data_IF_703995513503
#
_entry.id   IF_703995513503
#
_cell.length_a   1.000
_cell.length_b   1.000
_cell.length_c   1.000
_cell.angle_alpha   90.00
_cell.angle_beta   90.00
_cell.angle_gamma   90.00
#
_symmetry.space_group_name_H-M   'P 1'
#
loop_
_entity.id
_entity.type
_entity.pdbx_description
1 polymer ?
#
# COMPACT_ATOMS: atom_id res chain seq x y z
N UNK A 1 -26.62 -2.72 -9.59
CA UNK A 1 -26.49 -4.28 -9.30
C UNK A 1 -25.39 -4.42 -10.95
N UNK A 2 -26.18 -3.94 -12.17
CA UNK A 2 -25.59 -5.08 -13.15
C UNK A 2 -24.45 -4.42 -13.79
N UNK A 3 -23.77 -2.98 -13.05
CA UNK A 3 -22.50 -3.31 -13.41
C UNK A 3 -21.64 -3.73 -12.19
N UNK A 4 -21.62 -4.31 -10.96
CA UNK A 4 -20.54 -4.95 -10.74
C UNK A 4 -19.51 -6.44 -10.94
N UNK A 5 -18.41 -6.15 -11.28
CA UNK A 5 -17.78 -7.40 -12.17
C UNK A 5 -17.93 -8.53 -11.71
N UNK A 6 -17.59 -8.65 -10.45
CA UNK A 6 -17.46 -9.42 -9.21
C UNK A 6 -18.68 -10.45 -8.75
N UNK A 7 -20.24 -10.06 -8.59
CA UNK A 7 -21.41 -11.21 -9.26
C UNK A 7 -21.39 -11.81 -10.24
N UNK A 8 -20.92 -11.40 -11.34
CA UNK A 8 -20.87 -11.68 -12.70
C UNK A 8 -20.34 -12.50 -13.27
N UNK A 9 -19.09 -12.08 -12.79
CA UNK A 9 -18.07 -13.45 -13.13
C UNK A 9 -18.02 -14.50 -12.18
N UNK A 10 -18.68 -14.61 -10.45
CA UNK A 10 -18.93 -15.73 -9.98
C UNK A 10 -20.10 -16.48 -10.62
N UNK A 11 -21.21 -15.62 -11.15
CA UNK A 11 -22.21 -16.41 -11.94
C UNK A 11 -22.16 -17.51 -12.83
N UNK A 12 -21.12 -16.47 -13.94
CA UNK A 12 -20.62 -17.36 -14.99
C UNK A 12 -19.71 -18.71 -14.32
N UNK A 13 -18.75 -18.49 -13.49
CA UNK A 13 -17.77 -19.57 -12.92
C UNK A 13 -18.65 -21.10 -12.25
N UNK A 14 -19.77 -20.55 -11.25
CA UNK A 14 -20.80 -21.15 -11.13
C UNK A 14 -21.26 -21.61 -12.63
N UNK A 15 -21.84 -21.40 -13.32
CA UNK A 15 -22.20 -22.06 -14.31
C UNK A 15 -21.42 -23.22 -15.20
N UNK A 16 -20.14 -22.97 -14.89
CA UNK A 16 -18.69 -23.64 -16.06
C UNK A 16 -18.79 -24.80 -14.63
N UNK A 17 -19.22 -24.60 -13.43
CA UNK A 17 -18.64 -26.30 -12.33
C UNK A 17 -17.37 -25.57 -11.54
N UNK A 18 -17.05 -24.00 -12.11
CA UNK A 18 -15.62 -24.10 -11.73
C UNK A 18 -15.21 -23.27 -9.97
N UNK A 19 -17.06 -23.03 -9.49
CA UNK A 19 -16.95 -22.16 -8.50
C UNK A 19 -17.80 -22.93 -7.65
N UNK A 20 -17.16 -23.18 -6.30
CA UNK A 20 -17.68 -24.11 -5.12
C UNK A 20 -17.81 -22.94 -3.79
N UNK A 21 -18.74 -23.71 -2.99
CA UNK A 21 -18.50 -22.73 -1.30
C UNK A 21 -17.24 -22.76 -0.99
N UNK A 22 -16.94 -24.19 -1.16
CA UNK A 22 -15.53 -24.63 -0.76
C UNK A 22 -13.99 -24.19 -1.13
N UNK A 23 -14.55 -23.69 -2.15
CA UNK A 23 -13.68 -22.48 -3.15
C UNK A 23 -13.54 -21.19 -2.75
N UNK A 24 -14.95 -20.72 -2.25
CA UNK A 24 -15.08 -19.14 -1.97
C UNK A 24 -14.81 -18.75 -0.67
N UNK A 25 -14.97 -19.82 0.37
CA UNK A 25 -14.58 -19.86 1.81
C UNK A 25 -13.03 -19.42 2.25
N UNK A 26 -12.25 -20.58 1.03
CA UNK A 26 -10.60 -20.49 1.22
C UNK A 26 -10.23 -19.46 0.30
N UNK A 27 -10.92 -18.53 -0.33
CA UNK A 27 -10.61 -17.66 -1.17
C UNK A 27 -10.92 -16.29 -0.32
N UNK A 28 -12.04 -16.12 0.56
CA UNK A 28 -12.75 -15.01 1.41
C UNK A 28 -11.61 -15.10 2.60
N UNK A 29 -11.25 -16.58 3.33
CA UNK A 29 -10.63 -16.70 4.10
C UNK A 29 -9.16 -15.66 3.94
N UNK A 30 -8.58 -16.76 2.81
CA UNK A 30 -7.23 -15.95 2.41
C UNK A 30 -7.23 -14.61 2.49
N UNK A 31 -8.21 -13.85 1.78
CA UNK A 31 -8.31 -12.37 1.19
C UNK A 31 -8.52 -11.31 3.03
N UNK A 32 -9.06 -12.06 3.69
CA UNK A 32 -9.17 -11.56 4.70
C UNK A 32 -7.21 -11.71 5.47
N UNK A 33 -7.10 -12.86 5.48
CA UNK A 33 -5.65 -12.55 5.96
C UNK A 33 -4.59 -12.09 5.32
N UNK A 34 -4.87 -11.21 3.90
CA UNK A 34 -3.81 -10.39 3.34
C UNK A 34 -3.75 -9.45 3.66
N UNK A 35 -5.48 -9.43 3.99
CA UNK A 35 -5.72 -7.98 4.62
C UNK A 35 -5.56 -7.30 5.77
N UNK A 36 -4.81 -8.30 6.66
CA UNK A 36 -4.79 -8.17 8.03
C UNK A 36 -3.02 -8.10 8.08
N UNK A 37 -2.28 -8.52 7.61
CA UNK A 37 -0.93 -8.92 7.10
C UNK A 37 -0.93 -7.44 6.58
N UNK A 38 -1.31 -7.26 5.97
CA UNK A 38 -0.72 -5.53 4.82
C UNK A 38 -1.26 -4.64 5.76
N UNK A 39 -2.48 -4.74 6.47
CA UNK A 39 -3.18 -3.41 7.71
C UNK A 39 -1.69 -3.60 8.82
N UNK A 40 -1.36 -4.95 9.22
CA UNK A 40 -0.17 -5.13 10.58
C UNK A 40 0.85 -4.19 10.09
N UNK A 41 1.57 -4.90 8.62
CA UNK A 41 2.74 -4.25 8.10
C UNK A 41 2.72 -2.24 8.10
N UNK A 42 1.53 -2.34 7.51
CA UNK A 42 1.45 -1.05 7.37
C UNK A 42 1.51 0.25 9.09
N UNK A 43 1.35 -0.41 9.69
CA UNK A 43 1.42 0.22 10.59
C UNK A 43 2.50 -0.06 11.59
N UNK A 44 3.31 -1.17 11.41
CA UNK A 44 4.57 -1.57 12.03
C UNK A 44 5.72 -1.43 11.31
N UNK A 45 5.75 -0.87 9.56
CA UNK A 45 6.74 -0.21 8.64
C UNK A 45 7.13 1.41 9.55
N UNK A 46 8.36 1.36 9.91
CA UNK A 46 8.98 2.54 10.02
C UNK A 46 8.47 3.60 8.97
N UNK A 47 8.52 5.13 9.74
CA UNK A 47 7.94 6.26 9.06
C UNK A 47 9.27 6.42 8.14
N UNK A 48 9.22 7.09 6.61
CA UNK A 48 10.19 7.14 6.05
C UNK A 48 11.06 8.56 6.63
N UNK A 49 12.35 7.66 6.39
CA UNK A 49 12.99 8.91 6.08
C UNK A 49 12.97 10.51 5.82
N UNK A 50 12.79 11.54 6.69
CA UNK A 50 11.81 12.78 6.12
C UNK A 50 13.09 13.29 4.92
N UNK A 51 14.45 13.09 5.07
CA UNK A 51 15.53 13.66 3.46
C UNK A 51 14.98 13.09 2.25
N UNK A 52 13.84 11.75 2.04
CA UNK A 52 13.04 11.46 0.81
C UNK A 52 11.92 12.74 0.35
N UNK A 53 11.77 13.06 1.35
CA UNK A 53 10.56 14.50 0.60
C UNK A 53 11.68 15.21 -0.35
N UNK A 54 13.02 14.99 0.08
CA UNK A 54 14.02 16.29 -0.92
C UNK A 54 14.58 15.55 -2.20
N UNK A 55 14.88 14.23 -1.73
CA UNK A 55 15.66 13.21 -2.72
C UNK A 55 14.87 12.37 -3.82
N UNK A 56 13.32 12.33 -3.61
CA UNK A 56 12.57 11.46 -4.56
C UNK A 56 11.83 13.00 -5.77
N UNK A 57 11.97 14.53 -5.59
CA UNK A 57 11.72 14.85 -6.41
C UNK A 57 11.86 15.08 -7.98
N UNK A 58 12.77 15.36 -7.84
CA UNK A 58 13.74 14.69 -9.57
C UNK A 58 15.37 13.80 -9.61
N UNK A 59 14.98 13.56 -10.22
CA UNK A 59 15.98 12.64 -10.66
C UNK A 59 17.52 12.80 -10.13
N UNK A 60 17.78 13.92 -10.09
CA UNK A 60 19.06 14.47 -9.44
C UNK A 60 18.55 15.75 -8.90
N UNK A 61 19.43 15.98 -7.05
CA UNK A 61 18.76 16.90 -6.19
C UNK A 61 19.05 18.44 -6.43
N UNK A 62 18.37 19.28 -6.80
CA UNK A 62 18.46 20.34 -7.12
C UNK A 62 19.38 21.44 -6.01
N UNK A 63 20.31 21.76 -6.04
CA UNK A 63 21.38 23.10 -4.88
C UNK A 63 20.21 23.38 -3.64
N UNK A 64 19.51 23.89 -4.23
CA UNK A 64 18.05 24.35 -3.26
C UNK A 64 17.37 23.71 -2.77
N UNK A 65 17.27 22.79 -2.94
CA UNK A 65 16.23 21.57 -2.81
C UNK A 65 17.07 20.78 -1.06
N UNK A 66 18.62 20.38 -2.33
CA UNK A 66 20.01 20.25 -0.92
C UNK A 66 20.55 21.02 0.21
N UNK A 67 19.89 22.73 0.03
CA UNK A 67 20.21 23.43 1.01
C UNK A 67 19.10 23.78 2.06
N UNK A 68 17.90 23.20 1.58
CA UNK A 68 16.31 22.87 2.38
C UNK A 68 16.92 21.62 3.58
N UNK A 69 16.89 21.16 2.65
CA UNK A 69 17.69 19.30 3.47
C UNK A 69 18.36 19.60 4.84
N UNK A 70 18.97 20.27 4.51
CA UNK A 70 20.57 20.79 5.35
C UNK A 70 19.90 21.27 6.33
N UNK A 71 19.16 22.41 6.02
CA UNK A 71 18.63 23.38 7.22
C UNK A 71 17.33 22.48 7.83
N UNK A 72 16.26 22.05 7.72
CA UNK A 72 15.79 21.00 8.00
C UNK A 72 16.52 19.84 9.54
N UNK A 73 17.68 18.62 8.34
CA UNK A 73 18.49 18.56 9.66
C UNK A 73 19.08 19.34 10.60
N UNK A 74 19.11 20.45 10.65
CA UNK A 74 20.10 21.23 11.41
C UNK A 74 18.97 21.95 12.74
N UNK A 75 18.06 21.88 12.47
CA UNK A 75 16.19 22.30 12.66
C UNK A 75 15.85 20.79 13.79
N UNK A 76 15.79 19.95 13.38
CA UNK A 76 15.65 18.88 14.00
C UNK A 76 17.14 18.42 15.34
N UNK A 77 18.25 18.55 14.76
CA UNK A 77 18.95 18.30 15.75
C UNK A 77 19.43 19.19 16.82
N UNK A 78 17.96 20.53 17.27
CA UNK A 78 18.00 21.45 17.64
C UNK A 78 16.71 21.24 18.88
N UNK A 79 15.55 20.15 18.37
CA UNK A 79 14.59 19.91 19.26
C UNK A 79 14.58 18.25 19.29
N UNK A 80 15.66 17.45 18.93
CA UNK A 80 15.92 15.99 19.35
C UNK A 80 16.95 16.44 20.84
#
# INVERSE_FOLDING_TARGET
MALDPIPRYRAYLQGQGLWSGRLDERVSARSARLRSELRDVVFTTPDIDVDEVFTTVYAEITPALEAQRRQLRAELAKEG
#
